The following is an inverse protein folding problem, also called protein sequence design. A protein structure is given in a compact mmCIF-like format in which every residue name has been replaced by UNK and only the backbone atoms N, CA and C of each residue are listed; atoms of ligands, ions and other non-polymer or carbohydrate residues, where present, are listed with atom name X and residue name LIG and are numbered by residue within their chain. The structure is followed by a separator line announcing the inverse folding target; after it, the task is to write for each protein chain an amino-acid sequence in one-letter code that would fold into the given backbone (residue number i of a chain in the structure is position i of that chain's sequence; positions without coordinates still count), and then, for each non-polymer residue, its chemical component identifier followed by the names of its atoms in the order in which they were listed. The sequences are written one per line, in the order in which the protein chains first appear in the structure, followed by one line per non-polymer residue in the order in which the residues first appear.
data_IF_817183107744
#
_entry.id   IF_817183107744
#
_cell.length_a   1.000
_cell.length_b   1.000
_cell.length_c   1.000
_cell.angle_alpha   90.00
_cell.angle_beta   90.00
_cell.angle_gamma   90.00
#
_symmetry.space_group_name_H-M   'P 1'
#
loop_
_entity.id
_entity.type
_entity.pdbx_description
1 polymer ?
#
# COMPACT_ATOMS: atom_id res chain seq x y z
N UNK A 1 9.39 -46.99 76.54
CA UNK A 1 9.82 -46.74 75.04
C UNK A 1 8.57 -45.57 73.95
N UNK A 2 9.37 -44.64 74.60
CA UNK A 2 8.45 -43.12 73.76
C UNK A 2 8.94 -42.98 72.27
N UNK A 3 7.49 -42.74 71.76
CA UNK A 3 7.97 -41.87 70.65
C UNK A 3 6.06 -40.92 70.61
N UNK A 4 6.30 -39.69 71.35
CA UNK A 4 4.84 -39.07 71.04
C UNK A 4 5.20 -37.92 69.52
N UNK A 5 4.12 -38.55 68.75
CA UNK A 5 4.36 -37.45 67.36
C UNK A 5 4.14 -35.85 67.47
N UNK A 6 4.88 -35.29 67.40
CA UNK A 6 5.00 -33.62 67.47
C UNK A 6 3.66 -33.11 66.29
N UNK A 7 2.54 -32.22 66.29
CA UNK A 7 2.31 -31.72 65.25
C UNK A 7 2.95 -30.86 64.40
N UNK A 8 2.62 -31.25 63.11
CA UNK A 8 2.98 -30.51 62.03
C UNK A 8 3.01 -28.64 62.16
N UNK A 9 3.77 -27.62 61.86
CA UNK A 9 4.13 -26.47 61.59
C UNK A 9 3.65 -26.62 60.61
N UNK A 10 2.17 -25.21 60.20
CA UNK A 10 1.90 -25.14 58.96
C UNK A 10 2.55 -23.83 58.11
N UNK A 11 2.89 -23.97 57.14
CA UNK A 11 3.69 -23.27 56.17
C UNK A 11 3.08 -22.15 55.58
N UNK A 12 3.10 -20.90 55.38
CA UNK A 12 2.28 -20.09 55.29
C UNK A 12 2.40 -20.29 53.67
N UNK A 13 1.21 -20.05 53.10
CA UNK A 13 1.01 -20.39 51.08
C UNK A 13 0.82 -18.77 50.99
N UNK A 14 3.06 -18.68 50.52
CA UNK A 14 2.66 -17.09 49.44
C UNK A 14 1.58 -16.93 48.77
N UNK A 15 0.64 -16.08 49.12
CA UNK A 15 -0.04 -15.55 48.01
C UNK A 15 1.02 -14.91 46.67
N UNK A 16 0.71 -15.36 45.29
CA UNK A 16 1.11 -14.76 44.22
C UNK A 16 0.69 -13.25 44.05
N UNK A 17 1.41 -12.77 43.85
CA UNK A 17 1.45 -11.38 44.15
C UNK A 17 0.60 -11.10 42.79
N UNK A 18 -0.34 -10.29 42.34
CA UNK A 18 -1.55 -9.95 41.42
C UNK A 18 -0.49 -9.36 40.23
N UNK A 19 -0.99 -9.98 39.26
CA UNK A 19 -0.32 -9.03 37.88
C UNK A 19 -0.43 -8.03 37.81
N UNK A 20 0.58 -7.58 37.33
CA UNK A 20 0.25 -5.87 36.88
C UNK A 20 -0.81 -5.77 36.08
N UNK A 21 -1.76 -5.03 36.25
CA UNK A 21 -3.11 -4.51 35.24
C UNK A 21 -2.43 -3.45 34.13
N UNK A 22 -2.70 -4.27 32.95
CA UNK A 22 -1.94 -3.44 32.12
C UNK A 22 -2.49 -2.36 31.67
N UNK A 23 -1.61 -1.08 31.96
CA UNK A 23 -1.98 0.41 32.09
C UNK A 23 -3.30 0.83 31.09
N UNK A 24 -4.06 1.16 30.96
CA UNK A 24 -4.99 1.83 29.95
C UNK A 24 -4.16 2.64 29.17
N UNK A 25 -5.06 2.84 28.16
CA UNK A 25 -4.20 3.84 26.76
C UNK A 25 -4.22 5.76 27.71
N UNK A 26 -3.19 5.71 27.66
CA UNK A 26 -3.33 7.38 27.58
C UNK A 26 -2.76 8.50 26.86
N UNK A 27 -4.21 8.66 26.05
CA UNK A 27 -4.24 9.54 25.03
C UNK A 27 -5.68 10.52 25.51
N UNK A 28 -5.67 11.51 24.85
CA UNK A 28 -6.62 12.64 24.63
C UNK A 28 -7.72 12.39 23.43
N UNK A 29 -7.69 11.15 22.93
CA UNK A 29 -8.42 10.75 21.74
C UNK A 29 -8.14 11.12 20.80
N UNK A 30 -7.41 12.18 20.69
CA UNK A 30 -6.89 13.48 19.08
C UNK A 30 -6.14 12.74 18.74
N UNK A 31 -5.01 12.99 19.53
CA UNK A 31 -3.34 12.69 19.26
C UNK A 31 -3.36 11.26 18.46
N UNK A 32 -2.44 11.02 17.41
CA UNK A 32 -2.26 10.00 16.51
C UNK A 32 -1.50 9.15 17.57
N UNK A 33 -1.72 8.04 17.98
CA UNK A 33 -0.51 6.94 18.58
C UNK A 33 -1.51 5.74 18.11
N UNK A 34 -0.33 5.50 17.26
CA UNK A 34 0.00 4.30 16.47
C UNK A 34 1.42 3.30 16.23
N UNK A 35 1.37 2.66 15.30
CA UNK A 35 2.75 1.94 15.36
C UNK A 35 3.62 2.24 14.94
N UNK A 36 3.91 3.66 14.16
CA UNK A 36 4.49 4.44 13.40
C UNK A 36 5.24 5.61 14.31
N UNK A 37 6.22 5.86 14.59
CA UNK A 37 7.20 6.79 15.18
C UNK A 37 6.92 8.52 15.07
N UNK A 38 6.50 9.25 15.50
CA UNK A 38 5.93 10.99 14.70
C UNK A 38 7.15 11.23 13.82
N UNK A 39 8.15 10.80 14.33
CA UNK A 39 9.06 11.53 13.24
C UNK A 39 9.51 10.53 12.07
N UNK A 40 9.06 9.70 11.84
CA UNK A 40 9.07 8.47 10.74
C UNK A 40 7.92 8.71 10.04
N UNK A 41 6.61 8.95 10.91
CA UNK A 41 5.47 9.42 9.47
C UNK A 41 5.55 10.50 8.60
N UNK A 42 6.12 11.65 8.78
CA UNK A 42 6.29 12.29 7.27
C UNK A 42 6.91 11.96 6.29
N UNK A 43 8.43 10.79 6.58
CA UNK A 43 8.86 10.24 5.34
C UNK A 43 8.36 9.12 4.74
N UNK A 44 7.66 8.31 4.92
CA UNK A 44 6.74 7.23 4.99
C UNK A 44 5.29 8.01 3.64
N UNK A 45 4.82 9.12 4.91
CA UNK A 45 3.61 10.18 3.93
C UNK A 45 3.84 10.58 2.71
N UNK A 46 5.03 11.19 2.54
CA UNK A 46 5.80 11.49 1.18
C UNK A 46 6.30 10.54 0.65
N UNK A 47 6.14 8.98 0.71
CA UNK A 47 6.82 8.06 -0.01
C UNK A 47 5.64 7.45 -0.79
N UNK A 48 4.27 7.54 0.03
CA UNK A 48 3.17 7.31 -0.06
C UNK A 48 2.45 8.38 -0.97
N UNK A 49 2.78 9.47 -1.05
CA UNK A 49 2.20 10.43 -1.62
C UNK A 49 2.38 10.22 -3.35
N UNK A 50 3.75 10.08 -3.50
CA UNK A 50 4.28 9.64 -4.89
C UNK A 50 3.58 8.02 -5.16
N UNK A 51 3.43 7.19 -4.13
CA UNK A 51 3.11 6.05 -4.62
C UNK A 51 1.34 6.15 -5.26
N UNK A 52 0.42 6.79 -4.28
CA UNK A 52 -0.95 7.74 -4.85
C UNK A 52 -0.85 8.43 -5.96
N UNK A 53 0.10 9.06 -6.57
CA UNK A 53 0.39 10.17 -7.60
C UNK A 53 0.45 8.92 -8.59
N UNK A 54 1.35 8.11 -8.57
CA UNK A 54 1.93 6.96 -9.51
C UNK A 54 0.49 5.92 -9.61
N UNK A 55 -0.22 5.89 -8.71
CA UNK A 55 -1.27 4.95 -8.74
C UNK A 55 -2.56 5.21 -9.32
N UNK A 56 -2.61 6.88 -9.05
CA UNK A 56 -3.95 7.73 -9.78
C UNK A 56 -3.74 7.90 -11.42
N UNK A 57 -2.60 8.51 -11.94
CA UNK A 57 -1.85 8.82 -12.76
C UNK A 57 -1.94 7.79 -13.93
N UNK A 58 -1.28 6.38 -13.72
CA UNK A 58 -2.14 5.23 -14.22
C UNK A 58 -3.09 4.87 -14.43
N UNK A 59 -4.05 4.82 -13.55
CA UNK A 59 -5.31 4.96 -13.00
C UNK A 59 -6.26 5.76 -14.58
N UNK A 60 -5.78 7.02 -14.53
CA UNK A 60 -6.86 7.75 -15.58
C UNK A 60 -5.90 7.43 -17.39
N UNK A 61 -4.82 6.91 -16.93
CA UNK A 61 -3.99 6.69 -18.65
C UNK A 61 -4.70 4.91 -18.91
N UNK A 62 -5.07 4.55 -17.96
CA UNK A 62 -5.57 3.16 -18.67
C UNK A 62 -6.86 3.09 -18.80
N UNK A 63 -7.17 4.20 -17.83
CA UNK A 63 -9.18 4.27 -18.09
C UNK A 63 -8.99 5.16 -20.09
N UNK A 64 -8.40 5.51 -20.20
CA UNK A 64 -7.79 6.30 -21.87
C UNK A 64 -7.42 5.71 -22.60
N UNK A 65 -6.74 4.47 -22.65
CA UNK A 65 -6.50 3.39 -23.31
C UNK A 65 -7.51 2.59 -22.97
N UNK A 66 -8.41 2.00 -22.02
CA UNK A 66 -9.62 1.68 -22.44
C UNK A 66 -11.01 2.08 -23.31
N UNK A 67 -10.85 3.32 -23.56
CA UNK A 67 -11.81 3.97 -24.36
C UNK A 67 -11.84 4.26 -25.94
N UNK A 68 -9.79 3.84 -26.11
CA UNK A 68 -9.48 4.04 -27.31
C UNK A 68 -9.03 3.02 -27.74
N UNK A 69 -8.62 1.56 -27.34
CA UNK A 69 -8.87 0.50 -28.21
C UNK A 69 -9.82 0.16 -29.03
N UNK A 70 -8.77 -0.58 -30.35
CA UNK A 70 -9.22 -0.56 -31.54
C UNK A 70 -8.57 -2.35 -31.89
N UNK A 71 -9.72 -2.67 -33.23
CA UNK A 71 -9.41 -3.69 -33.73
C UNK A 71 -9.48 -5.00 -33.35
N UNK A 72 -9.04 -5.81 -33.66
CA UNK A 72 -9.95 -7.47 -33.81
C UNK A 72 -9.75 -7.76 -32.28
N UNK A 73 -8.89 -7.26 -31.54
CA UNK A 73 -8.61 -8.21 -29.93
C UNK A 73 -9.56 -6.84 -29.45
N UNK A 74 -10.32 -5.78 -29.49
CA UNK A 74 -10.86 -4.77 -29.39
C UNK A 74 -11.57 -5.43 -27.68
N UNK A 75 -12.57 -6.31 -27.88
CA UNK A 75 -13.41 -6.88 -26.74
C UNK A 75 -12.27 -7.44 -25.24
N UNK A 76 -11.11 -8.16 -25.46
CA UNK A 76 -10.78 -8.53 -24.92
C UNK A 76 -9.67 -7.52 -24.02
N UNK A 77 -9.13 -6.73 -25.16
CA UNK A 77 -8.48 -5.32 -24.06
C UNK A 77 -9.36 -4.47 -23.82
N UNK A 78 -10.19 -4.57 -24.23
CA UNK A 78 -11.17 -3.30 -23.33
C UNK A 78 -11.14 -4.19 -22.10
N UNK A 79 -11.96 -5.28 -22.00
CA UNK A 79 -11.74 -5.94 -20.77
C UNK A 79 -11.30 -5.98 -19.43
N UNK A 80 -9.71 -6.45 -20.00
CA UNK A 80 -8.77 -6.44 -19.70
C UNK A 80 -8.71 -4.91 -19.06
N UNK A 81 -8.33 -3.97 -19.62
CA UNK A 81 -7.88 -2.37 -19.09
C UNK A 81 -9.30 -1.98 -18.24
N UNK A 82 -10.43 -2.65 -18.03
CA UNK A 82 -11.61 -2.67 -17.71
C UNK A 82 -11.18 -3.29 -15.48
N UNK A 83 -10.44 -4.00 -15.77
CA UNK A 83 -10.45 -5.13 -14.65
C UNK A 83 -9.25 -4.03 -13.62
N UNK A 84 -8.37 -3.11 -15.12
CA UNK A 84 -7.06 -2.96 -14.29
C UNK A 84 -7.12 -1.25 -13.54
N UNK A 85 -7.80 -0.60 -14.86
CA UNK A 85 -8.50 0.54 -13.87
C UNK A 85 -9.64 0.58 -12.50
N UNK A 86 -9.56 -0.23 -12.43
CA UNK A 86 -11.01 -0.17 -11.28
C UNK A 86 -10.36 -0.51 -10.00
N UNK A 87 -8.96 -1.59 -10.60
CA UNK A 87 -8.46 -1.63 -9.70
C UNK A 87 -7.56 -0.61 -9.19
N UNK A 88 -7.26 0.44 -9.75
CA UNK A 88 -6.30 0.77 -9.44
C UNK A 88 -6.78 2.12 -9.06
N UNK A 89 -8.27 2.24 -9.31
CA UNK A 89 -9.20 3.23 -8.60
C UNK A 89 -8.85 3.15 -7.02
N UNK A 90 -9.13 2.01 -6.37
CA UNK A 90 -9.22 1.52 -5.16
C UNK A 90 -7.86 1.53 -4.56
N UNK A 91 -6.70 0.98 -5.52
CA UNK A 91 -5.53 1.01 -4.70
C UNK A 91 -4.79 2.87 -4.29
N UNK A 92 -5.34 3.69 -5.06
CA UNK A 92 -5.32 4.88 -4.96
C UNK A 92 -5.93 5.34 -3.83
N UNK A 93 -7.26 5.37 -3.37
CA UNK A 93 -8.21 5.51 -2.68
C UNK A 93 -7.40 4.78 -1.39
N UNK A 94 -6.68 3.69 -1.40
CA UNK A 94 -6.00 2.77 -0.30
C UNK A 94 -4.98 3.50 0.52
N UNK A 95 -4.07 3.53 -0.37
CA UNK A 95 -2.75 4.66 -0.09
C UNK A 95 -3.18 6.37 0.09
N UNK A 96 -3.83 6.63 -0.53
CA UNK A 96 -4.26 8.13 0.17
C UNK A 96 -5.11 8.26 1.66
N UNK A 97 -5.80 7.15 2.01
CA UNK A 97 -6.24 6.73 3.28
C UNK A 97 -4.85 6.93 4.29
N UNK A 98 -4.15 6.05 3.86
CA UNK A 98 -3.18 5.12 4.89
C UNK A 98 -2.34 6.57 4.76
N UNK A 99 -1.86 7.74 4.27
CA UNK A 99 -1.21 9.16 4.35
C UNK A 99 -1.82 9.72 5.02
N UNK A 100 -3.79 9.75 5.13
CA UNK A 100 -4.60 10.48 6.41
C UNK A 100 -4.34 9.49 7.74
N UNK A 101 -3.93 8.20 7.39
CA UNK A 101 -4.20 7.69 9.23
C UNK A 101 -2.71 8.24 9.86
N UNK A 102 -1.62 8.06 8.75
CA UNK A 102 -0.34 8.97 9.75
C UNK A 102 -0.73 10.09 9.74
N UNK A 103 -1.72 10.90 9.60
CA UNK A 103 -1.81 12.31 10.11
C UNK A 103 -1.47 13.25 8.87
N UNK A 104 -1.42 13.23 7.67
CA UNK A 104 -0.42 13.72 6.76
C UNK A 104 -1.60 13.87 6.19
N UNK A 105 -1.68 15.40 5.18
CA UNK A 105 -2.87 15.54 3.95
C UNK A 105 -2.07 15.23 2.74
N UNK A 106 -3.42 14.65 2.13
CA UNK A 106 -2.90 13.90 0.66
C UNK A 106 -3.48 14.97 -0.49
N UNK A 107 -2.74 15.31 -1.43
CA UNK A 107 -2.48 16.38 -2.21
C UNK A 107 -3.68 15.90 -3.72
N UNK A 108 -4.06 17.02 -4.22
CA UNK A 108 -5.23 16.53 -4.60
C UNK A 108 -5.01 17.61 -5.86
N UNK A 109 -5.32 17.37 -7.26
CA UNK A 109 -5.14 17.85 -8.71
C UNK A 109 -4.38 17.06 -9.43
N UNK A 110 -5.11 17.29 -10.81
CA UNK A 110 -4.00 16.73 -12.01
C UNK A 110 -2.71 17.29 -11.80
N UNK A 111 -2.77 18.46 -11.91
CA UNK A 111 -1.19 19.19 -12.26
C UNK A 111 -0.23 18.17 -10.95
N UNK A 112 -0.50 18.75 -9.71
CA UNK A 112 -0.06 18.08 -8.82
C UNK A 112 0.72 16.64 -8.73
N UNK A 113 -0.54 15.92 -8.87
CA UNK A 113 -0.17 14.29 -9.11
C UNK A 113 0.54 14.43 -10.37
N UNK A 114 1.01 14.72 -11.47
CA UNK A 114 1.45 14.87 -12.89
C UNK A 114 3.18 15.56 -12.27
N UNK A 115 3.24 16.64 -11.27
CA UNK A 115 4.58 16.72 -10.52
C UNK A 115 5.39 15.62 -9.82
N UNK A 116 4.37 14.57 -9.14
CA UNK A 116 4.66 13.27 -8.34
C UNK A 116 5.10 12.27 -8.89
N UNK A 117 4.38 11.98 -10.10
CA UNK A 117 4.23 10.78 -10.74
C UNK A 117 5.48 10.56 -11.74
N UNK A 118 5.87 9.59 -11.54
CA UNK A 118 7.13 8.90 -12.64
C UNK A 118 6.60 8.39 -13.74
N UNK A 119 5.25 7.99 -13.93
CA UNK A 119 4.33 8.03 -14.92
C UNK A 119 3.97 9.20 -15.61
N UNK A 120 3.89 9.53 -16.55
CA UNK A 120 4.01 9.98 -17.68
C UNK A 120 2.32 9.78 -18.22
N UNK A 121 2.01 11.24 -18.18
CA UNK A 121 0.41 11.81 -18.29
C UNK A 121 -0.24 12.36 -19.47
N UNK A 122 0.95 12.22 -20.77
CA UNK A 122 0.24 12.09 -21.83
C UNK A 122 -0.55 11.53 -22.62
N UNK A 123 -1.33 12.05 -23.08
CA UNK A 123 -3.02 11.18 -23.25
C UNK A 123 -2.34 10.29 -24.38
N UNK A 124 -2.18 8.93 -24.06
CA UNK A 124 -1.85 7.58 -25.39
C UNK A 124 -2.80 8.03 -26.67
N UNK A 125 -2.13 8.77 -27.69
CA UNK A 125 -3.05 9.14 -28.87
C UNK A 125 -2.39 8.24 -29.86
N UNK A 126 -2.25 6.86 -29.65
CA UNK A 126 -1.08 6.06 -30.81
C UNK A 126 -1.87 4.97 -31.14
N UNK A 127 -1.80 3.76 -31.89
CA UNK A 127 -2.41 2.34 -31.99
C UNK A 127 -2.20 1.96 -31.07
N UNK A 128 -3.60 1.02 -31.01
CA UNK A 128 -3.54 0.23 -29.68
C UNK A 128 -2.36 -0.75 -29.36
N UNK A 129 -1.74 -1.20 -30.45
CA UNK A 129 -0.33 -2.20 -29.82
C UNK A 129 1.07 -1.11 -29.10
N UNK A 130 0.88 0.34 -29.53
CA UNK A 130 1.72 1.18 -28.95
C UNK A 130 1.29 1.71 -27.40
N UNK A 131 -0.35 1.86 -26.94
CA UNK A 131 -0.73 2.06 -25.97
C UNK A 131 -0.46 1.22 -25.21
N UNK A 132 -0.83 -0.13 -25.31
CA UNK A 132 -0.63 -1.24 -24.61
C UNK A 132 0.96 -1.37 -24.32
N UNK A 133 1.74 -0.81 -25.07
CA UNK A 133 3.39 -0.85 -24.76
C UNK A 133 3.62 0.18 -23.68
N UNK A 134 2.33 1.20 -23.91
CA UNK A 134 3.33 2.21 -22.94
C UNK A 134 2.30 1.93 -21.52
N UNK A 135 1.31 1.36 -21.35
CA UNK A 135 1.00 0.36 -19.95
C UNK A 135 1.59 -0.61 -19.41
N UNK A 136 2.58 -1.60 -19.82
CA UNK A 136 3.48 -2.16 -19.53
C UNK A 136 4.51 -1.52 -18.89
N UNK A 137 5.34 -0.66 -19.47
CA UNK A 137 6.47 0.37 -19.42
C UNK A 137 5.85 1.28 -17.86
N UNK A 138 4.70 1.54 -17.78
CA UNK A 138 3.80 1.91 -16.48
C UNK A 138 3.51 1.62 -15.28
N UNK A 139 3.28 0.09 -15.80
CA UNK A 139 3.37 -0.85 -14.18
C UNK A 139 4.47 -0.95 -14.34
N UNK A 140 5.60 -1.57 -14.98
CA UNK A 140 6.76 -1.81 -14.59
C UNK A 140 7.76 -0.57 -13.86
N UNK A 141 7.27 0.53 -14.19
CA UNK A 141 7.41 1.79 -13.66
C UNK A 141 7.06 2.01 -12.26
N UNK A 142 6.15 1.71 -12.16
CA UNK A 142 4.95 1.48 -10.64
C UNK A 142 6.26 0.54 -9.89
N UNK A 143 5.63 -0.48 -10.27
CA UNK A 143 6.15 -1.97 -9.26
C UNK A 143 7.48 -1.64 -8.53
N UNK A 144 8.63 -1.11 -9.93
CA UNK A 144 9.86 -0.54 -8.88
C UNK A 144 9.75 0.40 -8.31
N UNK A 145 9.24 1.55 -8.24
CA UNK A 145 9.03 2.37 -7.52
C UNK A 145 8.20 2.11 -6.40
N UNK A 146 7.41 1.38 -6.08
CA UNK A 146 6.43 0.53 -4.89
C UNK A 146 7.64 -0.11 -4.09
N UNK A 147 8.61 -1.14 -4.59
CA UNK A 147 9.65 -1.82 -4.15
C UNK A 147 10.58 -0.58 -3.03
N UNK A 148 10.89 0.60 -3.70
CA UNK A 148 11.81 1.62 -3.04
C UNK A 148 10.60 2.36 -1.98
N UNK A 149 9.56 2.13 -2.11
CA UNK A 149 8.32 3.45 -1.19
C UNK A 149 8.35 1.88 -0.16
N UNK A 150 8.37 0.58 -0.50
CA UNK A 150 7.95 -0.15 0.74
C UNK A 150 9.34 -0.68 1.30
N UNK A 151 10.51 -0.64 0.78
CA UNK A 151 11.65 -0.63 1.73
C UNK A 151 12.15 0.72 2.94
N UNK A 152 11.43 1.92 2.23
CA UNK A 152 11.12 3.24 2.98
C UNK A 152 10.36 2.80 4.17
N UNK A 153 9.42 2.80 3.89
CA UNK A 153 8.79 2.39 5.21
C UNK A 153 9.07 1.02 6.05
N UNK A 154 9.56 0.36 5.30
CA UNK A 154 10.47 -0.68 6.22
C UNK A 154 11.04 -0.55 7.25
N UNK A 155 11.86 0.12 6.32
CA UNK A 155 13.18 1.34 7.51
C UNK A 155 12.72 2.43 8.35
N UNK A 156 11.58 2.98 8.17
CA UNK A 156 10.82 3.75 9.13
C UNK A 156 10.09 2.58 10.43
N UNK A 157 10.13 1.60 10.42
CA UNK A 157 9.37 0.51 10.91
C UNK A 157 7.39 0.53 10.52
N UNK A 158 7.04 0.99 9.99
CA UNK A 158 6.12 1.22 9.31
C UNK A 158 5.33 -0.26 8.69
N UNK A 159 5.51 -1.35 9.25
CA UNK A 159 5.09 -2.86 8.80
C UNK A 159 3.78 -3.03 7.63
N UNK A 160 2.61 -1.99 7.90
CA UNK A 160 1.78 -1.96 6.95
C UNK A 160 1.92 -1.29 6.11
N UNK A 161 2.41 -0.23 5.88
CA UNK A 161 2.53 0.58 4.77
C UNK A 161 3.75 -0.52 3.75
N UNK A 162 4.72 -1.17 3.95
CA UNK A 162 5.41 -2.11 3.77
C UNK A 162 4.53 -2.85 3.01
N UNK A 163 3.73 -4.23 3.43
CA UNK A 163 3.25 -4.89 3.35
C UNK A 163 2.12 -4.32 2.28
N UNK A 164 1.23 -3.38 2.70
CA UNK A 164 0.15 -2.87 1.17
C UNK A 164 1.24 -2.47 0.16
N UNK A 165 2.62 -2.03 -0.01
CA UNK A 165 2.96 -1.32 -1.38
C UNK A 165 3.89 -2.65 -1.89
N UNK A 166 3.95 -3.53 -0.69
CA UNK A 166 5.25 -4.99 -1.72
C UNK A 166 3.44 -5.48 -2.21
N UNK A 167 2.67 -5.69 -1.62
CA UNK A 167 1.49 -6.18 -2.32
C UNK A 167 1.03 -5.32 -3.85
N UNK A 168 1.44 -4.44 -3.96
CA UNK A 168 1.26 -3.53 -4.72
C UNK A 168 2.35 -3.60 -6.46
N UNK A 169 3.42 -4.31 -5.93
CA UNK A 169 4.95 -4.79 -6.91
C UNK A 169 3.71 -6.20 -7.82
N UNK A 170 3.49 -7.01 -6.73
CA UNK A 170 2.68 -8.42 -7.85
C UNK A 170 1.77 -7.25 -8.62
N UNK A 171 0.75 -7.15 -7.86
CA UNK A 171 -0.13 -6.67 -8.97
C UNK A 171 -0.27 -5.64 -10.24
N UNK A 172 1.55 -4.68 -10.22
CA UNK A 172 1.83 -4.09 -11.43
C UNK A 172 2.65 -5.15 -12.54
N UNK A 173 3.15 -6.05 -11.76
CA UNK A 173 4.13 -7.18 -12.76
C UNK A 173 2.96 -8.10 -13.09
N UNK A 174 2.09 -8.89 -12.29
CA UNK A 174 0.73 -9.37 -13.03
C UNK A 174 0.64 -8.39 -14.15
N UNK A 175 -0.32 -6.99 -14.03
CA UNK A 175 -0.60 -6.37 -15.08
C UNK A 175 0.22 -6.52 -16.15
N UNK A 176 1.39 -6.03 -16.10
CA UNK A 176 2.60 -5.74 -17.06
C UNK A 176 2.86 -6.93 -17.80
N UNK A 177 2.93 -8.20 -17.16
CA UNK A 177 2.80 -9.75 -17.74
C UNK A 177 1.62 -9.63 -18.62
N UNK A 178 0.46 -9.01 -18.45
CA UNK A 178 -1.21 -9.83 -18.86
C UNK A 178 -1.25 -8.79 -20.43
N UNK A 179 -0.34 -7.71 -20.11
CA UNK A 179 -0.44 -6.68 -21.38
C UNK A 179 0.46 -6.99 -22.39
N UNK A 180 1.77 -7.63 -22.01
CA UNK A 180 2.65 -8.08 -22.80
C UNK A 180 2.11 -9.33 -24.12
N UNK A 181 1.34 -10.18 -22.93
CA UNK A 181 1.28 -11.50 -23.72
C UNK A 181 -0.25 -11.15 -24.11
N UNK A 182 -0.89 -9.79 -23.96
CA UNK A 182 -1.30 -9.28 -25.13
C UNK A 182 -1.40 -8.73 -26.40
N UNK A 183 0.47 -8.76 -26.59
CA UNK A 183 0.61 -8.53 -27.53
C UNK A 183 1.82 -9.20 -28.66
N UNK A 184 1.72 -10.60 -27.63
CA UNK A 184 2.49 -11.58 -28.30
C UNK A 184 3.80 -11.97 -27.85
N UNK A 185 4.11 -11.00 -26.81
CA UNK A 185 5.41 -10.64 -26.21
C UNK A 185 5.92 -11.38 -25.40
#
# INVERSE_FOLDING_TARGET
MAVAKKPAVAKPKTKAAPKAAQSKPQGDGLSINTSVDRGAREKVAEALTKAVADSYTLYVKTLGVHWNVQGANFYGLHKLTDGQYNELHQAADEIAERIRALGKLVPTGGETFRSLSAIDNEAPHGTTPQMIKQLVLDNETAARRMSEFAELAEEAGDLFSHDMLVARIGVHEQNAWMLRSSLGE
#
